data_IF_443042142833
#
_entry.id   IF_443042142833
#
_cell.length_a   1.000
_cell.length_b   1.000
_cell.length_c   1.000
_cell.angle_alpha   90.00
_cell.angle_beta   90.00
_cell.angle_gamma   90.00
#
_symmetry.space_group_name_H-M   'P 1'
#
loop_
_entity.id
_entity.type
_entity.pdbx_description
1 polymer ?
#
# COMPACT_ATOMS: atom_id res chain seq x y z
N UNK A 1 1.77 -1.91 25.38
CA UNK A 1 2.64 -2.50 25.11
C UNK A 1 4.09 -2.60 24.06
N UNK A 2 4.72 -3.27 24.56
CA UNK A 2 6.43 -2.80 24.12
C UNK A 2 6.61 -2.68 22.46
N UNK A 3 6.90 -1.08 22.38
CA UNK A 3 7.63 -0.75 21.14
C UNK A 3 8.22 -1.36 20.37
N UNK A 4 8.13 -2.54 20.64
CA UNK A 4 9.32 -3.52 20.29
C UNK A 4 8.86 -4.62 19.18
N UNK A 5 7.90 -4.85 18.72
CA UNK A 5 6.89 -6.06 18.09
C UNK A 5 7.06 -5.34 16.10
N UNK A 6 7.17 -6.00 16.18
CA UNK A 6 7.93 -6.11 14.00
C UNK A 6 7.15 -7.08 13.26
N UNK A 7 5.95 -6.25 12.19
CA UNK A 7 5.33 -7.54 11.41
C UNK A 7 5.52 -7.23 9.62
N UNK A 8 6.20 -8.31 9.07
CA UNK A 8 6.60 -8.12 7.79
C UNK A 8 5.53 -8.36 7.29
N UNK A 9 4.96 -7.88 6.07
CA UNK A 9 4.22 -8.47 4.57
C UNK A 9 4.89 -8.66 3.59
N UNK A 10 5.03 -9.66 3.03
CA UNK A 10 5.16 -10.26 1.91
C UNK A 10 3.72 -9.80 0.69
N UNK A 11 4.37 -9.18 0.23
CA UNK A 11 3.50 -8.32 -1.05
C UNK A 11 2.95 -7.05 -0.53
N UNK A 12 4.12 -5.99 -1.17
CA UNK A 12 4.01 -4.53 -0.89
C UNK A 12 2.46 -4.36 -2.21
N UNK A 13 1.93 -4.96 -2.63
CA UNK A 13 0.78 -4.60 -3.46
C UNK A 13 -0.68 -3.73 -2.56
N UNK A 14 -1.99 -4.00 -3.51
CA UNK A 14 -3.31 -3.72 -2.70
C UNK A 14 -3.41 -4.48 -1.34
N UNK A 15 -3.10 -5.83 -0.98
CA UNK A 15 -3.72 -6.48 -0.22
C UNK A 15 -2.60 -6.16 0.84
N UNK A 16 -1.34 -5.73 0.42
CA UNK A 16 -0.48 -5.61 1.77
C UNK A 16 -0.76 -4.30 2.40
N UNK A 17 -0.76 -3.39 1.33
CA UNK A 17 -1.14 -1.82 2.01
C UNK A 17 -2.00 -1.56 2.15
N UNK A 18 -3.60 -2.16 1.90
CA UNK A 18 -4.91 -1.90 2.67
C UNK A 18 -4.43 -2.78 4.09
N UNK A 19 -3.64 -4.12 4.19
CA UNK A 19 -3.70 -4.81 5.49
C UNK A 19 -2.60 -3.79 6.39
N UNK A 20 -1.45 -3.00 5.88
CA UNK A 20 -0.72 -2.25 7.04
C UNK A 20 -1.76 -0.64 6.88
N UNK A 21 -2.59 -0.37 6.58
CA UNK A 21 -3.45 0.70 6.59
C UNK A 21 -4.21 0.02 7.71
N UNK A 22 -4.97 -1.02 7.62
CA UNK A 22 -5.80 -1.41 8.95
C UNK A 22 -5.46 -1.96 10.26
N UNK A 23 -3.83 -2.00 10.31
CA UNK A 23 -3.05 -2.11 11.45
C UNK A 23 -2.64 -0.77 11.84
N UNK A 24 -2.34 -0.03 10.97
CA UNK A 24 -2.06 1.77 12.09
C UNK A 24 -3.62 2.08 12.38
N UNK A 25 -4.81 1.86 11.67
CA UNK A 25 -6.19 2.36 11.67
C UNK A 25 -6.46 1.74 13.05
N UNK A 26 -6.02 0.34 13.56
CA UNK A 26 -6.66 -0.42 14.34
C UNK A 26 -5.10 -0.21 15.89
N UNK A 27 -4.76 0.71 15.53
CA UNK A 27 -3.60 1.44 17.08
C UNK A 27 -2.19 0.45 16.84
N UNK A 28 -1.74 -0.14 16.18
CA UNK A 28 -0.82 -1.01 15.87
C UNK A 28 0.27 0.33 15.61
N UNK A 29 1.54 0.54 16.65
CA UNK A 29 2.39 1.20 16.88
C UNK A 29 3.90 0.45 16.45
N UNK A 30 3.43 -0.74 16.26
CA UNK A 30 4.95 -1.46 16.46
C UNK A 30 5.36 -1.00 14.85
N UNK A 31 6.61 -2.05 14.46
CA UNK A 31 7.17 -1.61 13.23
C UNK A 31 6.30 -2.18 12.05
N UNK A 32 6.20 -1.80 10.44
CA UNK A 32 5.25 -2.91 9.67
C UNK A 32 6.21 -2.60 8.36
N UNK A 33 6.70 -3.46 7.76
CA UNK A 33 8.18 -3.36 6.96
C UNK A 33 6.78 -4.02 6.18
N UNK A 34 6.67 -3.60 4.55
CA UNK A 34 5.79 -4.39 3.50
C UNK A 34 7.39 -4.68 2.89
N UNK A 35 7.23 -5.71 1.76
CA UNK A 35 8.15 -6.13 0.85
C UNK A 35 7.35 -6.59 -0.40
N UNK A 36 7.83 -5.69 -1.49
CA UNK A 36 7.37 -6.49 -2.84
C UNK A 36 8.09 -6.66 -3.98
N UNK A 37 8.08 -7.12 -4.85
CA UNK A 37 8.96 -7.34 -5.80
C UNK A 37 8.50 -6.66 -6.80
N UNK A 38 7.58 -5.67 -7.06
CA UNK A 38 7.71 -4.61 -8.04
C UNK A 38 8.32 -2.82 -7.14
N UNK A 39 8.62 -2.48 -7.95
CA UNK A 39 8.94 -1.13 -7.37
C UNK A 39 8.53 -0.32 -7.52
N UNK A 40 6.78 -0.23 -7.45
CA UNK A 40 5.74 0.53 -7.25
C UNK A 40 5.20 0.81 -5.76
N UNK A 41 5.33 2.34 -5.17
CA UNK A 41 3.89 2.03 -4.42
C UNK A 41 2.77 1.23 -4.40
N UNK A 42 2.31 0.69 -3.14
CA UNK A 42 1.40 -0.19 -2.96
C UNK A 42 0.11 0.96 -4.57
N UNK A 43 -0.75 0.10 -5.49
CA UNK A 43 -1.61 0.63 -6.18
C UNK A 43 -2.80 0.01 -6.26
N UNK A 44 -3.76 0.39 -6.96
CA UNK A 44 -4.99 -0.33 -7.68
C UNK A 44 -5.08 -0.90 -9.00
N UNK A 45 -5.37 -2.21 -8.57
CA UNK A 45 -4.98 -2.96 -9.98
C UNK A 45 -6.67 -2.44 -11.08
N UNK A 46 -8.13 -2.53 -10.37
CA UNK A 46 -8.77 -2.28 -11.02
C UNK A 46 -8.96 -1.02 -11.89
N UNK A 47 -8.44 0.18 -11.59
CA UNK A 47 -8.11 1.59 -12.57
C UNK A 47 -7.11 1.27 -13.98
N UNK A 48 -6.19 0.00 -13.99
CA UNK A 48 -5.22 -0.06 -15.07
C UNK A 48 -5.74 -0.35 -16.15
N UNK A 49 -6.83 -1.20 -16.05
CA UNK A 49 -7.75 -1.58 -17.12
C UNK A 49 -8.80 -1.05 -17.81
N UNK A 50 -9.00 0.00 -17.28
CA UNK A 50 -10.33 1.21 -16.98
C UNK A 50 -9.89 2.18 -17.37
N UNK A 51 -9.88 3.24 -16.37
CA UNK A 51 -9.93 4.41 -16.36
C UNK A 51 -8.39 5.12 -16.44
N UNK A 52 -7.59 4.23 -16.11
CA UNK A 52 -6.23 4.57 -17.16
C UNK A 52 -6.05 4.29 -18.79
N UNK A 53 -6.33 3.48 -18.89
CA UNK A 53 -6.41 2.95 -20.53
C UNK A 53 -7.51 4.14 -21.20
N UNK A 54 -8.58 3.81 -20.48
CA UNK A 54 -9.91 4.33 -21.67
C UNK A 54 -10.42 5.76 -21.54
N UNK A 55 -9.68 6.43 -20.24
CA UNK A 55 -9.81 7.72 -19.74
C UNK A 55 -8.94 8.15 -19.73
N UNK A 56 -7.50 8.00 -19.96
CA UNK A 56 -6.27 8.49 -19.85
C UNK A 56 -6.26 9.41 -18.24
N UNK A 57 -6.44 8.60 -17.63
CA UNK A 57 -5.96 8.86 -16.05
C UNK A 57 -4.15 8.79 -16.01
N UNK A 58 -3.47 9.86 -15.63
CA UNK A 58 -2.49 9.87 -14.63
C UNK A 58 -2.17 8.65 -13.28
N UNK A 59 -1.07 8.14 -13.90
CA UNK A 59 -0.25 7.29 -13.11
C UNK A 59 -0.41 7.21 -11.17
N UNK A 60 -0.58 8.60 -10.81
CA UNK A 60 -1.34 9.08 -9.61
C UNK A 60 -2.11 9.09 -8.91
N UNK A 61 -3.09 8.59 -10.09
CA UNK A 61 -4.66 8.08 -9.56
C UNK A 61 -4.88 6.83 -9.03
N UNK A 62 -3.67 5.94 -9.42
CA UNK A 62 -3.52 4.52 -9.02
C UNK A 62 -3.27 3.77 -7.48
N UNK A 63 -2.69 4.85 -6.48
CA UNK A 63 -1.91 4.86 -5.54
C UNK A 63 -2.48 4.56 -4.34
N UNK A 64 -2.88 3.82 -3.68
CA UNK A 64 -4.01 3.72 -2.24
C UNK A 64 -3.16 4.68 -1.49
N UNK A 65 -2.07 5.34 -1.27
CA UNK A 65 -1.29 6.52 -0.66
C UNK A 65 -0.50 7.10 -1.35
N UNK A 66 -0.42 8.26 -0.93
CA UNK A 66 0.54 9.67 -1.33
C UNK A 66 1.77 8.98 -1.02
N UNK A 67 2.92 9.20 -1.83
CA UNK A 67 4.56 8.64 -1.29
C UNK A 67 4.76 9.42 0.18
N UNK A 68 4.61 10.48 0.83
CA UNK A 68 4.50 10.75 1.74
C UNK A 68 3.78 10.07 3.19
N UNK A 69 3.36 8.88 2.87
CA UNK A 69 2.86 8.03 3.36
C UNK A 69 3.73 7.20 4.28
N UNK A 70 4.50 6.71 3.68
CA UNK A 70 5.29 5.48 3.16
C UNK A 70 6.47 5.78 4.45
#
# INVERSE_FOLDING_TARGET
MSGSDSIVIAGAAQAGGRAAQAMRGAGFEGRILLIGEETWLPYERPPLSKALIVEGGGHETVHLHDPDYY
#
